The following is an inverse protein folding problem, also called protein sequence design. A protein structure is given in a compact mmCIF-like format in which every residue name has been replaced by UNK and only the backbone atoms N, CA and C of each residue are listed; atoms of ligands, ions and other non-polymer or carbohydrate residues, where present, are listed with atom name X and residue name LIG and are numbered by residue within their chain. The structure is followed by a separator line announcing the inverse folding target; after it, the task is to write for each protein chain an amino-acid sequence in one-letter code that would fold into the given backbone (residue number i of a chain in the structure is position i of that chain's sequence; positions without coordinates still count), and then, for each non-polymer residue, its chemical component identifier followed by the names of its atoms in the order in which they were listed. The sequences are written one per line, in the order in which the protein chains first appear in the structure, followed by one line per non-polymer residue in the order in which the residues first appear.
data_IF_044962938100
#
_entry.id   IF_044962938100
#
_cell.length_a   1.000
_cell.length_b   1.000
_cell.length_c   1.000
_cell.angle_alpha   90.00
_cell.angle_beta   90.00
_cell.angle_gamma   90.00
#
_symmetry.space_group_name_H-M   'P 1'
#
loop_
_entity.id
_entity.type
_entity.pdbx_description
1 polymer ?
#
# COMPACT_ATOMS: atom_id res chain seq x y z
N UNK A 1 20.89 -64.10 -37.94
CA UNK A 1 19.85 -63.08 -37.06
C UNK A 1 20.43 -61.88 -35.93
N UNK A 2 20.59 -60.89 -36.09
CA UNK A 2 21.43 -60.30 -35.33
C UNK A 2 20.35 -58.96 -34.71
N UNK A 3 20.26 -59.38 -32.92
CA UNK A 3 19.43 -58.83 -31.97
C UNK A 3 20.13 -57.01 -31.89
N UNK A 4 19.09 -56.21 -32.36
CA UNK A 4 19.37 -54.55 -31.82
C UNK A 4 18.62 -54.71 -30.64
N UNK A 5 20.04 -54.20 -29.41
CA UNK A 5 19.42 -53.67 -28.25
C UNK A 5 19.13 -52.48 -28.14
N UNK A 6 17.37 -52.13 -28.06
CA UNK A 6 17.02 -51.17 -27.63
C UNK A 6 17.32 -50.50 -26.54
N UNK A 7 18.21 -49.31 -26.50
CA UNK A 7 18.42 -48.56 -24.98
C UNK A 7 18.05 -47.13 -24.55
N UNK A 8 16.14 -47.88 -23.83
CA UNK A 8 15.77 -46.53 -23.49
C UNK A 8 16.58 -45.28 -22.60
N UNK A 9 16.95 -44.62 -22.67
CA UNK A 9 17.60 -43.62 -21.59
C UNK A 9 16.35 -43.09 -20.57
N UNK A 10 15.81 -43.30 -19.76
CA UNK A 10 15.08 -42.48 -18.82
C UNK A 10 15.88 -40.66 -18.36
N UNK A 11 15.85 -40.12 -19.18
CA UNK A 11 15.60 -38.57 -18.36
C UNK A 11 15.64 -38.47 -17.49
N UNK A 12 15.74 -38.68 -16.05
CA UNK A 12 15.32 -37.33 -15.53
C UNK A 12 15.62 -36.44 -15.18
N UNK A 13 14.58 -35.69 -15.50
CA UNK A 13 14.31 -34.28 -15.96
C UNK A 13 14.23 -33.97 -13.97
N UNK A 14 15.71 -33.11 -13.26
CA UNK A 14 15.53 -32.58 -12.11
C UNK A 14 14.55 -31.51 -11.99
N UNK A 15 13.54 -31.43 -11.74
CA UNK A 15 12.88 -30.03 -11.47
C UNK A 15 13.25 -29.66 -10.28
N UNK A 16 14.51 -28.28 -10.70
CA UNK A 16 15.06 -27.54 -9.46
C UNK A 16 14.02 -26.46 -9.44
N UNK A 17 13.50 -26.45 -8.61
CA UNK A 17 12.77 -25.53 -8.30
C UNK A 17 13.37 -24.51 -7.28
N UNK A 18 14.00 -22.96 -8.09
CA UNK A 18 14.33 -22.11 -8.20
C UNK A 18 13.87 -22.07 -6.43
N UNK A 19 14.07 -22.21 -4.77
CA UNK A 19 13.91 -21.34 -4.12
C UNK A 19 14.01 -19.86 -4.21
N UNK A 20 12.88 -18.95 -3.74
CA UNK A 20 12.82 -18.08 -4.46
C UNK A 20 13.25 -17.22 -3.06
N UNK A 21 14.85 -17.03 -2.67
CA UNK A 21 15.18 -16.02 -1.59
C UNK A 21 14.79 -14.67 -1.32
N UNK A 22 14.70 -14.12 -0.31
CA UNK A 22 14.29 -12.84 -0.05
C UNK A 22 15.70 -12.27 0.04
N UNK A 23 16.05 -11.21 -0.74
CA UNK A 23 17.23 -10.73 -0.64
C UNK A 23 17.12 -9.23 0.21
N UNK A 24 15.99 -8.57 0.27
CA UNK A 24 15.20 -7.41 1.50
C UNK A 24 14.31 -7.55 1.77
N UNK A 25 14.56 -7.01 3.17
CA UNK A 25 13.03 -6.80 3.71
C UNK A 25 12.96 -5.09 3.89
N UNK A 26 12.37 -4.03 3.75
CA UNK A 26 12.10 -2.72 3.60
C UNK A 26 11.50 -3.10 4.58
N UNK A 27 11.59 -2.09 5.81
CA UNK A 27 10.99 -1.40 7.00
C UNK A 27 10.91 0.07 7.17
N UNK A 28 9.43 0.26 7.47
CA UNK A 28 9.25 1.49 7.61
C UNK A 28 9.03 1.80 9.21
N UNK A 29 10.00 2.87 9.35
CA UNK A 29 10.25 3.60 10.57
C UNK A 29 9.24 4.76 10.72
N UNK A 30 7.94 4.73 12.02
CA UNK A 30 7.00 5.89 11.50
C UNK A 30 7.91 6.85 12.41
N UNK A 31 9.19 7.20 13.45
CA UNK A 31 9.79 8.59 13.03
C UNK A 31 9.09 8.76 14.83
N UNK A 32 9.04 10.06 15.52
CA UNK A 32 8.40 10.47 16.53
C UNK A 32 8.53 12.19 16.43
N UNK A 33 7.13 12.04 16.42
CA UNK A 33 6.87 13.55 16.35
C UNK A 33 6.06 14.19 17.43
N UNK A 34 6.60 15.11 18.54
CA UNK A 34 6.07 15.62 19.25
C UNK A 34 5.00 16.66 19.40
N UNK A 35 3.67 16.29 19.54
CA UNK A 35 2.56 17.28 18.77
C UNK A 35 2.43 18.44 19.83
N UNK A 36 3.06 18.31 20.74
CA UNK A 36 2.92 19.42 22.09
C UNK A 36 4.45 20.77 21.58
N UNK A 37 5.01 20.46 21.34
CA UNK A 37 6.00 21.17 20.87
C UNK A 37 6.25 21.29 19.16
N UNK A 38 5.34 20.73 18.50
CA UNK A 38 5.16 21.02 16.84
C UNK A 38 6.54 20.71 16.41
N UNK A 39 7.14 19.65 16.95
CA UNK A 39 8.71 18.84 16.47
C UNK A 39 8.70 17.97 16.46
N UNK A 40 9.99 17.23 14.91
CA UNK A 40 10.38 16.07 15.02
C UNK A 40 11.32 15.84 15.80
N UNK A 41 11.05 15.22 16.93
CA UNK A 41 11.94 14.15 17.30
C UNK A 41 12.91 13.60 17.05
N UNK A 42 12.44 12.17 15.99
CA UNK A 42 12.91 11.38 15.16
C UNK A 42 12.05 11.30 13.86
N UNK A 43 12.96 11.56 12.25
CA UNK A 43 12.24 11.53 11.56
C UNK A 43 11.99 10.03 11.07
N UNK A 44 11.24 10.16 10.06
CA UNK A 44 10.60 9.18 9.73
C UNK A 44 11.98 8.23 8.24
N UNK A 45 11.81 6.95 8.14
CA UNK A 45 12.90 6.08 7.89
C UNK A 45 12.53 5.02 7.12
N UNK A 46 13.04 4.95 5.81
CA UNK A 46 13.00 3.67 5.92
C UNK A 46 14.70 2.87 5.78
N UNK A 47 14.03 1.49 6.58
CA UNK A 47 15.32 0.87 6.57
C UNK A 47 15.45 -0.32 5.16
N UNK A 48 16.73 -1.16 4.82
CA UNK A 48 16.65 -2.09 4.29
C UNK A 48 17.09 -3.04 5.62
N UNK A 49 17.06 -4.22 5.35
CA UNK A 49 17.11 -5.68 6.16
C UNK A 49 17.10 -6.56 5.51
N UNK A 50 18.79 -7.43 5.56
CA UNK A 50 19.43 -7.99 4.07
C UNK A 50 19.38 -9.66 4.97
N UNK A 51 18.26 -10.53 4.56
CA UNK A 51 18.45 -11.73 5.40
C UNK A 51 19.50 -12.95 5.33
N UNK A 52 20.02 -12.57 4.10
CA UNK A 52 21.28 -13.56 4.17
C UNK A 52 22.84 -13.08 4.50
N UNK A 53 22.97 -11.88 4.78
CA UNK A 53 23.84 -11.16 6.29
C UNK A 53 23.51 -10.82 7.28
N UNK A 54 22.52 -10.82 7.62
CA UNK A 54 21.71 -10.07 9.01
C UNK A 54 21.77 -8.61 9.36
N UNK A 55 22.49 -8.09 8.41
CA UNK A 55 22.91 -6.83 8.36
C UNK A 55 21.22 -6.27 8.45
N UNK A 56 21.05 -4.51 9.22
CA UNK A 56 20.25 -3.70 8.88
C UNK A 56 20.92 -2.20 8.44
N UNK A 57 20.54 -1.43 7.08
CA UNK A 57 21.13 -0.49 7.18
C UNK A 57 19.21 0.96 7.14
N UNK A 58 19.45 1.71 7.07
CA UNK A 58 18.73 3.23 6.84
C UNK A 58 19.27 3.54 5.51
N UNK A 59 18.08 3.34 4.75
CA UNK A 59 18.16 3.57 3.19
C UNK A 59 18.24 4.99 2.89
N UNK A 60 16.77 5.29 3.54
CA UNK A 60 15.92 6.76 3.47
C UNK A 60 15.59 7.34 4.67
N UNK A 61 16.13 8.70 4.64
CA UNK A 61 15.16 9.74 6.13
C UNK A 61 14.63 10.22 4.92
N UNK A 62 13.20 10.74 5.52
CA UNK A 62 12.15 11.66 5.39
C UNK A 62 11.67 12.76 5.86
N UNK A 63 12.30 13.48 5.66
CA UNK A 63 12.41 14.88 6.71
C UNK A 63 10.87 15.42 6.73
N UNK A 64 10.47 16.17 7.76
CA UNK A 64 9.39 17.16 7.90
C UNK A 64 7.93 16.66 7.69
N UNK A 65 7.93 14.94 7.63
CA UNK A 65 7.15 14.40 7.90
C UNK A 65 6.17 13.95 9.45
N UNK A 66 5.28 14.15 10.21
CA UNK A 66 4.89 14.01 11.25
C UNK A 66 5.12 12.35 11.65
N UNK A 67 4.92 11.87 10.39
CA UNK A 67 4.54 10.25 10.49
C UNK A 67 4.95 9.59 9.30
N UNK A 68 4.80 8.39 8.83
CA UNK A 68 4.51 7.28 8.10
C UNK A 68 3.45 6.19 8.20
N UNK A 69 2.64 5.72 7.27
CA UNK A 69 1.27 5.00 7.48
C UNK A 69 1.46 4.22 6.94
N UNK A 70 2.37 3.68 5.50
CA UNK A 70 2.30 2.10 4.88
C UNK A 70 3.57 2.59 3.95
N UNK A 71 4.09 1.46 3.99
CA UNK A 71 5.38 1.19 2.48
C UNK A 71 4.50 0.14 1.33
N UNK A 72 4.56 0.18 0.29
CA UNK A 72 4.13 -1.08 -0.55
C UNK A 72 5.42 -0.73 -1.36
N UNK A 73 5.28 -2.27 -2.42
CA UNK A 73 6.27 -2.16 -3.27
C UNK A 73 5.66 -3.12 -4.58
N UNK A 74 6.09 -2.41 -5.75
CA UNK A 74 5.71 -2.35 -6.79
C UNK A 74 6.60 -2.23 -8.17
N UNK A 75 7.09 -3.93 -8.93
CA UNK A 75 8.17 -3.95 -9.52
C UNK A 75 9.71 -3.17 -8.98
N UNK A 76 10.40 -2.60 -9.84
CA UNK A 76 11.66 -1.61 -9.25
C UNK A 76 11.21 -0.69 -8.48
N UNK A 77 10.05 -0.30 -7.80
CA UNK A 77 9.89 1.31 -6.96
C UNK A 77 9.07 0.42 -5.63
N UNK A 78 9.62 1.26 -4.82
CA UNK A 78 8.54 1.26 -3.47
C UNK A 78 7.69 2.75 -3.49
N UNK A 79 7.05 2.85 -2.64
CA UNK A 79 5.83 3.74 -2.08
C UNK A 79 5.85 3.87 -0.82
N UNK A 80 5.54 5.36 -0.01
CA UNK A 80 5.97 5.15 1.13
C UNK A 80 4.94 6.47 1.11
N UNK A 81 3.74 6.47 2.10
CA UNK A 81 2.41 6.78 2.24
C UNK A 81 3.35 7.93 3.98
N UNK A 82 3.16 9.32 3.85
CA UNK A 82 4.04 10.08 4.98
C UNK A 82 3.59 11.23 4.88
N UNK A 83 2.02 10.93 5.83
CA UNK A 83 1.46 12.05 6.28
C UNK A 83 0.66 13.07 5.13
N UNK A 84 1.66 14.25 4.52
CA UNK A 84 0.68 14.61 3.70
C UNK A 84 1.32 14.19 2.11
N UNK A 85 2.42 13.42 1.84
CA UNK A 85 3.05 13.13 0.56
C UNK A 85 2.91 11.67 0.06
N UNK A 86 2.91 11.25 -0.84
CA UNK A 86 3.36 9.84 -1.57
C UNK A 86 4.36 9.91 -2.34
N UNK A 87 5.58 9.44 -1.77
CA UNK A 87 6.71 9.49 -1.99
C UNK A 87 6.71 7.74 -2.72
N UNK A 88 7.99 8.45 -4.10
CA UNK A 88 8.35 6.76 -5.10
C UNK A 88 9.72 6.92 -4.71
N UNK A 89 10.09 6.04 -4.51
CA UNK A 89 11.65 5.50 -4.68
C UNK A 89 12.18 4.28 -5.92
N UNK A 90 13.49 4.26 -6.44
CA UNK A 90 13.82 3.31 -6.73
C UNK A 90 14.01 2.17 -6.04
N UNK A 91 14.07 0.86 -5.93
CA UNK A 91 14.29 -0.10 -5.24
C UNK A 91 15.69 -0.95 -4.60
N UNK A 92 16.58 -0.26 -5.84
CA UNK A 92 17.27 -1.08 -5.76
C UNK A 92 18.64 0.19 -5.31
N UNK A 93 18.87 1.75 -5.74
CA UNK A 93 19.42 2.90 -5.45
C UNK A 93 18.72 3.30 -4.04
N UNK A 94 17.68 2.92 -3.94
CA UNK A 94 17.02 3.76 -2.94
C UNK A 94 16.98 5.77 -3.06
N UNK A 95 17.20 5.90 -4.12
CA UNK A 95 16.67 7.25 -4.47
C UNK A 95 15.07 7.80 -5.03
N UNK A 96 15.19 8.58 -4.23
CA UNK A 96 13.85 9.37 -4.57
C UNK A 96 13.07 9.83 -5.95
N UNK A 97 12.41 9.04 -6.49
CA UNK A 97 12.18 8.99 -7.65
C UNK A 97 11.12 10.25 -8.19
N UNK A 98 10.15 10.03 -7.62
CA UNK A 98 8.60 11.25 -7.51
C UNK A 98 8.30 11.48 -6.32
N UNK A 99 7.40 12.26 -6.17
CA UNK A 99 6.63 12.55 -4.88
C UNK A 99 5.15 13.50 -5.51
N UNK A 100 4.00 13.45 -4.84
CA UNK A 100 3.13 14.14 -5.01
C UNK A 100 2.47 14.28 -3.82
N UNK A 101 1.55 15.63 -3.39
CA UNK A 101 0.92 15.92 -2.20
C UNK A 101 0.17 15.30 -2.14
N UNK A 102 -0.36 14.95 -0.89
CA UNK A 102 -1.76 13.98 -0.69
C UNK A 102 -2.30 13.90 0.20
N UNK A 103 -2.13 15.61 1.23
CA UNK A 103 -2.90 15.12 2.73
C UNK A 103 -3.84 14.16 3.23
N UNK A 104 -3.40 14.06 4.53
CA UNK A 104 -4.21 12.76 5.38
C UNK A 104 -4.15 11.14 4.60
N UNK A 105 -3.21 11.01 3.75
CA UNK A 105 -2.50 9.91 3.35
C UNK A 105 -2.32 8.68 3.96
N UNK A 106 -3.69 7.70 3.92
CA UNK A 106 -2.90 6.63 5.19
C UNK A 106 -2.63 5.28 4.02
N UNK A 107 -3.40 4.20 3.51
CA UNK A 107 -2.55 2.82 3.12
C UNK A 107 -2.39 3.28 0.94
N UNK A 108 -1.96 2.55 1.04
CA UNK A 108 -1.56 3.05 -0.53
C UNK A 108 -1.94 1.01 -1.33
N UNK A 109 -2.21 0.76 -2.53
CA UNK A 109 -2.50 -0.44 -3.34
C UNK A 109 -2.09 0.03 -4.49
N UNK A 110 -1.89 -0.93 -5.06
CA UNK A 110 -1.42 -0.70 -6.93
C UNK A 110 -1.80 -1.95 -7.60
N UNK A 111 -2.59 -1.39 -8.47
CA UNK A 111 -2.75 -2.22 -9.21
C UNK A 111 -2.97 -1.82 -11.36
N UNK A 112 -2.77 -2.66 -12.33
CA UNK A 112 -2.73 -2.88 -13.11
C UNK A 112 -1.92 -0.91 -13.71
N UNK A 113 -1.35 -0.02 -12.92
CA UNK A 113 -0.52 0.85 -12.99
C UNK A 113 -0.92 2.31 -12.54
N UNK A 114 -2.58 1.76 -11.72
CA UNK A 114 -2.63 2.54 -10.89
C UNK A 114 -2.03 2.51 -9.33
N UNK A 115 -2.17 3.49 -9.01
CA UNK A 115 -1.78 3.59 -7.33
C UNK A 115 -3.33 4.78 -6.46
N UNK A 116 -3.48 3.66 -5.65
CA UNK A 116 -4.46 4.19 -4.78
C UNK A 116 -4.30 4.29 -3.26
N UNK A 117 -4.84 5.93 -3.08
CA UNK A 117 -4.79 5.79 -2.06
C UNK A 117 -5.70 6.62 -1.40
N UNK A 118 -5.98 5.59 0.08
CA UNK A 118 -6.66 5.92 1.12
C UNK A 118 -6.78 7.13 2.05
N UNK A 119 -7.38 7.78 2.33
CA UNK A 119 -7.15 9.57 2.99
C UNK A 119 -7.77 9.55 4.46
N UNK A 120 -7.50 10.20 5.23
CA UNK A 120 -8.05 10.30 6.80
C UNK A 120 -6.75 11.10 7.22
N UNK A 121 -7.35 12.16 8.18
CA UNK A 121 -6.91 13.10 9.25
C UNK A 121 -8.08 13.16 10.19
N UNK A 122 -6.60 13.49 11.41
CA UNK A 122 -7.56 14.38 13.33
C UNK A 122 -8.15 15.55 12.32
N UNK A 123 -9.38 15.76 12.88
CA UNK A 123 -10.00 17.42 12.25
C UNK A 123 -9.96 18.08 10.93
N UNK A 124 -9.95 16.95 10.32
CA UNK A 124 -9.61 17.45 8.94
C UNK A 124 -10.45 16.53 8.30
N UNK A 125 -11.69 17.40 7.00
CA UNK A 125 -12.66 17.04 6.44
C UNK A 125 -12.06 16.98 5.19
N UNK A 126 -12.40 16.60 3.91
CA UNK A 126 -11.56 16.34 2.75
C UNK A 126 -13.09 15.97 1.71
N UNK A 127 -12.82 16.61 0.40
CA UNK A 127 -14.02 16.55 -0.49
C UNK A 127 -13.82 15.17 -1.10
N UNK A 128 -12.67 14.48 -0.68
CA UNK A 128 -12.74 12.93 -1.47
C UNK A 128 -11.54 12.21 -0.50
N UNK A 129 -11.74 11.47 -0.08
CA UNK A 129 -10.99 10.54 0.60
C UNK A 129 -10.16 9.08 0.22
N UNK A 130 -10.44 9.39 -1.45
CA UNK A 130 -9.74 8.03 -2.00
C UNK A 130 -9.53 8.57 -3.06
N UNK A 131 -8.49 8.66 -3.78
CA UNK A 131 -7.24 9.48 -4.62
C UNK A 131 -6.95 8.21 -5.94
N UNK A 132 -6.75 7.88 -6.96
CA UNK A 132 -6.16 7.26 -7.55
C UNK A 132 -4.98 8.24 -8.75
N UNK A 133 -4.00 7.52 -8.52
CA UNK A 133 -3.04 8.19 -9.40
C UNK A 133 -2.43 7.12 -10.48
N UNK A 134 -1.86 7.78 -11.43
CA UNK A 134 -0.84 6.77 -11.96
C UNK A 134 0.50 6.68 -11.64
N UNK A 135 0.79 4.90 -10.96
CA UNK A 135 1.52 4.36 -10.65
C UNK A 135 2.74 4.89 -11.04
N UNK A 136 3.16 5.23 -12.36
CA UNK A 136 4.18 5.38 -12.95
C UNK A 136 5.18 7.17 -12.62
N UNK A 137 3.82 8.07 -12.66
CA UNK A 137 4.35 9.87 -12.51
C UNK A 137 3.91 10.00 -11.50
N UNK A 138 2.97 9.46 -10.70
CA UNK A 138 2.54 9.93 -9.48
C UNK A 138 1.44 10.50 -10.05
N UNK A 139 0.99 11.40 -11.37
CA UNK A 139 0.06 12.53 -11.57
C UNK A 139 -1.40 11.74 -11.01
N UNK A 140 -2.58 12.92 -10.76
CA UNK A 140 -3.67 12.66 -10.59
C UNK A 140 -4.50 11.82 -11.70
N UNK A 141 -5.00 11.10 -11.57
CA UNK A 141 -6.23 10.27 -12.49
C UNK A 141 -7.14 10.76 -12.34
N UNK A 142 -7.42 10.20 -10.72
CA UNK A 142 -9.39 10.45 -10.08
C UNK A 142 -9.10 10.97 -8.73
N UNK A 143 -9.87 11.88 -8.30
CA UNK A 143 -9.96 12.32 -6.84
C UNK A 143 -11.72 11.41 -6.70
N UNK A 144 -11.92 10.82 -6.14
CA UNK A 144 -13.08 10.56 -5.98
C UNK A 144 -14.05 10.23 -4.77
N UNK A 145 -14.67 12.24 -5.06
CA UNK A 145 -15.46 12.39 -4.28
C UNK A 145 -16.25 12.00 -3.73
N UNK A 146 -16.68 12.93 -2.20
CA UNK A 146 -17.69 12.47 -1.10
C UNK A 146 -19.36 12.14 -1.69
N UNK A 147 -19.70 12.64 -2.99
CA UNK A 147 -20.98 12.59 -3.55
C UNK A 147 -21.08 11.32 -4.12
N UNK A 148 -20.24 10.63 -4.33
CA UNK A 148 -20.09 9.30 -5.88
C UNK A 148 -18.97 8.32 -4.67
N UNK A 149 -18.60 8.94 -3.84
CA UNK A 149 -17.45 8.18 -3.04
C UNK A 149 -17.73 7.97 -1.56
N UNK A 150 -16.71 7.40 -1.26
CA UNK A 150 -16.72 7.13 0.74
C UNK A 150 -17.02 8.51 0.99
N UNK A 151 -17.70 8.60 1.77
CA UNK A 151 -18.51 10.21 2.90
C UNK A 151 -17.43 10.43 4.12
N UNK A 152 -16.66 9.46 4.18
CA UNK A 152 -15.99 8.99 5.24
C UNK A 152 -14.53 9.13 5.29
N UNK A 153 -13.64 8.81 6.46
CA UNK A 153 -12.46 8.94 6.57
C UNK A 153 -11.93 7.06 6.19
N UNK A 154 -11.33 7.00 5.00
CA UNK A 154 -10.78 5.90 4.64
C UNK A 154 -9.23 5.13 5.41
N UNK A 155 -9.71 4.06 5.50
CA UNK A 155 -8.44 3.02 6.19
C UNK A 155 -7.54 2.39 5.24
N UNK A 156 -6.99 0.86 5.62
CA UNK A 156 -6.77 0.38 4.77
C UNK A 156 -7.65 -0.39 3.59
N UNK A 157 -6.65 -0.91 2.72
CA UNK A 157 -7.08 -1.41 1.20
C UNK A 157 -6.46 -2.56 0.43
N UNK A 158 -7.51 -3.58 0.20
CA UNK A 158 -7.20 -4.76 -0.61
C UNK A 158 -7.61 -4.80 -2.19
N UNK A 159 -6.87 -5.43 -3.33
CA UNK A 159 -7.12 -5.66 -4.53
C UNK A 159 -7.51 -6.88 -4.54
N UNK A 160 -8.73 -7.29 -5.05
CA UNK A 160 -9.21 -8.45 -5.75
C UNK A 160 -9.77 -8.54 -7.24
N UNK A 161 -9.10 -8.86 -7.83
CA UNK A 161 -9.43 -8.60 -9.54
C UNK A 161 -9.12 -7.34 -9.76
N UNK A 162 -10.21 -6.85 -10.55
CA UNK A 162 -10.36 -5.35 -10.85
C UNK A 162 -10.65 -4.78 -9.60
N UNK A 163 -11.36 -4.94 -8.53
CA UNK A 163 -12.34 -4.11 -7.22
C UNK A 163 -10.76 -3.99 -6.45
N UNK A 164 -10.71 -2.91 -5.97
CA UNK A 164 -10.19 -2.37 -4.49
C UNK A 164 -11.66 -2.42 -3.47
N UNK A 165 -11.33 -3.10 -2.47
CA UNK A 165 -12.53 -2.81 -1.03
C UNK A 165 -11.13 -2.09 -0.17
N UNK A 166 -12.13 -0.91 0.27
CA UNK A 166 -11.63 -0.09 1.23
C UNK A 166 -12.36 0.10 2.39
N UNK A 167 -11.63 0.00 3.89
CA UNK A 167 -12.09 -0.08 4.94
C UNK A 167 -12.55 1.40 4.99
N UNK A 168 -14.09 1.89 5.45
CA UNK A 168 -14.55 3.07 5.34
C UNK A 168 -14.86 3.14 6.92
N UNK A 169 -13.93 3.75 7.91
CA UNK A 169 -13.92 3.58 9.53
C UNK A 169 -14.41 5.30 9.61
N UNK A 170 -14.02 6.30 9.10
CA UNK A 170 -14.39 7.55 9.83
C UNK A 170 -13.39 6.93 11.72
N UNK A 171 -12.12 6.66 11.73
CA UNK A 171 -11.95 6.40 13.30
C UNK A 171 -11.15 7.83 13.50
N UNK A 172 -11.31 8.75 12.94
CA UNK A 172 -10.68 9.93 13.50
C UNK A 172 -11.91 10.89 14.34
N UNK A 173 -13.35 10.44 14.28
CA UNK A 173 -14.36 11.05 14.63
C UNK A 173 -14.68 10.38 15.83
N UNK A 174 -14.24 10.89 17.21
CA UNK A 174 -14.81 9.25 18.12
C UNK A 174 -15.99 9.70 18.45
N UNK A 175 -16.97 8.57 18.27
CA UNK A 175 -17.91 8.27 18.69
C UNK A 175 -19.30 8.15 17.24
N UNK A 176 -18.46 8.52 15.98
CA UNK A 176 -18.98 8.80 15.12
C UNK A 176 -18.52 7.57 14.00
N UNK A 177 -17.51 6.60 14.45
CA UNK A 177 -17.35 5.47 13.73
C UNK A 177 -17.71 4.73 12.73
N UNK A 178 -17.54 4.33 11.74
CA UNK A 178 -18.40 3.68 10.48
C UNK A 178 -17.82 1.87 10.40
N UNK A 179 -18.67 1.50 10.20
CA UNK A 179 -18.36 -0.01 9.83
C UNK A 179 -18.69 -0.36 8.33
N UNK A 180 -17.55 0.66 7.15
CA UNK A 180 -18.43 -0.05 6.02
C UNK A 180 -17.00 -0.46 4.97
N UNK A 181 -17.18 -1.25 4.12
CA UNK A 181 -16.36 -1.71 2.78
C UNK A 181 -17.09 -1.09 1.36
N UNK A 182 -16.04 -0.08 1.26
CA UNK A 182 -16.14 0.37 0.04
C UNK A 182 -15.77 -0.11 -0.88
N UNK A 183 -15.95 -0.43 -2.45
CA UNK A 183 -16.08 -0.88 -3.51
C UNK A 183 -15.93 -0.18 -4.94
N UNK A 184 -14.98 0.07 -5.37
CA UNK A 184 -13.88 0.74 -6.08
C UNK A 184 -13.72 -0.33 -7.55
N UNK A 185 -14.12 0.16 -8.76
CA UNK A 185 -14.27 -0.71 -9.75
C UNK A 185 -12.97 0.30 -10.69
N UNK A 186 -11.64 -0.55 -10.82
CA UNK A 186 -10.48 -0.40 -11.46
C UNK A 186 -10.31 0.47 -12.98
N UNK A 187 -11.96 -0.61 -13.62
CA UNK A 187 -11.54 -0.55 -15.17
C UNK A 187 -11.84 1.11 -14.98
N UNK A 188 -13.28 1.31 -14.47
CA UNK A 188 -14.31 2.68 -14.88
C UNK A 188 -14.11 3.48 -13.66
N UNK A 189 -13.14 3.15 -12.58
CA UNK A 189 -12.51 3.98 -11.30
C UNK A 189 -14.16 4.65 -11.05
N UNK A 190 -15.49 3.55 -10.92
CA UNK A 190 -16.80 3.89 -10.09
C UNK A 190 -16.95 3.06 -9.07
N UNK A 191 -17.19 4.05 -7.88
CA UNK A 191 -17.22 3.75 -6.62
C UNK A 191 -18.47 3.07 -6.40
N UNK A 192 -18.86 1.66 -5.76
CA UNK A 192 -20.09 1.11 -6.20
C UNK A 192 -21.28 1.14 -4.39
N UNK A 193 -21.85 0.80 -4.57
CA UNK A 193 -22.60 0.47 -2.95
C UNK A 193 -21.44 -0.30 -1.75
N UNK A 194 -21.75 0.69 -0.84
CA UNK A 194 -20.51 0.36 0.46
C UNK A 194 -21.43 -1.14 0.84
N UNK A 195 -20.54 -1.83 1.53
CA UNK A 195 -21.22 -3.62 2.60
C UNK A 195 -21.27 -2.80 4.15
N UNK A 196 -22.36 -2.75 4.93
CA UNK A 196 -22.39 -2.27 6.10
C UNK A 196 -22.26 -3.64 6.90
N UNK A 197 -21.26 -3.85 7.44
CA UNK A 197 -20.75 -4.89 8.71
C UNK A 197 -21.71 -4.23 9.60
N UNK A 198 -22.60 -3.35 10.04
CA UNK A 198 -23.71 -3.46 11.25
C UNK A 198 -23.10 -2.85 12.74
N UNK A 199 -23.45 -3.47 13.61
CA UNK A 199 -23.15 -2.41 14.75
C UNK A 199 -21.57 -3.09 15.47
N UNK A 200 -21.51 -4.37 15.08
CA UNK A 200 -20.52 -4.92 15.97
C UNK A 200 -19.60 -5.06 14.94
N UNK A 201 -19.46 -4.34 13.33
CA UNK A 201 -18.19 -4.13 12.67
C UNK A 201 -17.85 -2.50 12.54
N UNK A 202 -17.96 -1.57 13.48
CA UNK A 202 -17.60 -0.45 14.13
C UNK A 202 -16.01 -0.59 13.31
N UNK A 203 -15.54 0.90 12.69
CA UNK A 203 -14.05 0.75 12.75
C UNK A 203 -12.55 -0.16 12.37
N UNK A 204 -13.63 -0.69 11.12
CA UNK A 204 -12.24 -1.58 10.83
C UNK A 204 -11.21 -0.88 10.14
N UNK A 205 -9.96 -1.72 10.48
CA UNK A 205 -8.89 -1.01 10.48
C UNK A 205 -7.75 -1.95 9.53
N UNK A 206 -8.25 -3.17 9.55
CA UNK A 206 -7.07 -3.89 8.17
C UNK A 206 -8.05 -5.06 7.58
N UNK A 207 -7.67 -5.31 6.32
CA UNK A 207 -8.88 -5.81 5.66
C UNK A 207 -7.64 -7.23 4.50
N UNK A 208 -7.75 -8.22 4.80
CA UNK A 208 -6.95 -8.89 4.43
C UNK A 208 -7.33 -10.01 3.13
N UNK A 209 -7.44 -10.01 1.99
CA UNK A 209 -7.73 -11.17 1.11
C UNK A 209 -7.54 -12.80 1.12
N UNK A 210 -8.51 -13.55 0.97
CA UNK A 210 -7.77 -15.01 1.16
C UNK A 210 -8.45 -15.85 0.63
N UNK A 211 -7.03 -16.21 -0.33
CA UNK A 211 -7.91 -17.61 -1.64
C UNK A 211 -8.49 -16.70 -2.73
N UNK A 212 -8.38 -15.36 -2.95
CA UNK A 212 -8.04 -14.46 -3.83
C UNK A 212 -9.28 -14.93 -4.66
#
# INVERSE_FOLDING_TARGET
MKKVLLSFCFGLGILVQAQQYVHQVLVLNEGYYDYQTSTQGVPVTVGSYNPSTQLYQEVSTINGMRFASDLIIDGNHYYVAADTKILKYDLNTHALVAEVMCPGVRNLAISQGKLIATRGEYLMTFDSYLHVYDANSLQLIQAIDTIQGPKWATQNIVIQGNTAFVAVNNGYEWGNEKGLIGRLDLQNLSYGNEIDLGPDGKNPDNLFAYNG
#
